data_IF_874977876679
#
_entry.id   IF_874977876679
#
_cell.length_a   1.000
_cell.length_b   1.000
_cell.length_c   1.000
_cell.angle_alpha   90.00
_cell.angle_beta   90.00
_cell.angle_gamma   90.00
#
_symmetry.space_group_name_H-M   'P 1'
#
loop_
_entity.id
_entity.type
_entity.pdbx_description
1 polymer ?
#
# COMPACT_ATOMS: atom_id res chain seq x y z
N UNK A 1 -13.84 13.07 -2.66
CA UNK A 1 -12.57 12.27 -2.05
C UNK A 1 -11.82 13.35 -0.92
N UNK A 2 -12.53 12.56 0.08
CA UNK A 2 -12.12 13.20 0.98
C UNK A 2 -11.17 12.56 1.91
N UNK A 3 -9.68 13.41 2.45
CA UNK A 3 -8.67 12.66 2.80
C UNK A 3 -9.58 10.93 3.58
N UNK A 4 -10.38 10.96 4.03
CA UNK A 4 -10.67 9.46 4.46
C UNK A 4 -10.89 8.69 3.52
N UNK A 5 -11.57 8.65 2.90
CA UNK A 5 -11.92 7.90 1.86
C UNK A 5 -10.61 6.83 1.42
N UNK A 6 -9.32 7.18 1.10
CA UNK A 6 -8.11 6.76 1.27
C UNK A 6 -7.54 5.54 2.19
N UNK A 7 -8.16 5.87 3.64
CA UNK A 7 -8.40 4.85 4.70
C UNK A 7 -9.47 3.93 4.15
N UNK A 8 -10.30 4.11 3.21
CA UNK A 8 -11.27 2.85 2.61
C UNK A 8 -11.16 1.72 1.96
N UNK A 9 -9.82 2.05 1.36
CA UNK A 9 -9.07 1.00 0.32
C UNK A 9 -7.83 0.02 1.38
N UNK A 10 -8.35 -1.10 1.99
CA UNK A 10 -7.21 -1.63 3.03
C UNK A 10 -6.12 -1.74 2.50
N UNK A 11 -5.66 -1.98 0.82
CA UNK A 11 -4.49 -1.59 0.55
C UNK A 11 -3.17 -0.31 0.97
N UNK A 12 -4.50 0.35 0.12
CA UNK A 12 -3.67 2.15 0.83
C UNK A 12 -3.69 2.16 2.16
N UNK A 13 -3.94 1.81 2.85
CA UNK A 13 -3.96 1.91 4.47
C UNK A 13 -3.04 1.12 4.76
N UNK A 14 -3.16 0.04 4.28
CA UNK A 14 -1.42 -0.49 4.92
C UNK A 14 -0.39 -0.14 4.36
N UNK A 15 0.03 0.27 2.84
CA UNK A 15 0.75 1.28 2.67
C UNK A 15 1.00 2.62 3.27
N UNK A 16 0.02 3.19 3.98
CA UNK A 16 0.31 4.56 4.94
C UNK A 16 1.36 3.90 6.03
N UNK A 17 0.66 2.59 6.53
CA UNK A 17 0.92 2.08 8.14
C UNK A 17 2.86 1.66 7.68
N UNK A 18 2.88 1.24 6.73
CA UNK A 18 4.22 0.80 6.17
C UNK A 18 5.11 2.21 6.46
N UNK A 19 5.05 3.05 5.78
CA UNK A 19 5.35 3.96 5.76
C UNK A 19 5.31 4.72 7.00
N UNK A 20 5.14 4.64 7.93
CA UNK A 20 4.67 5.27 8.95
C UNK A 20 6.07 5.58 10.29
N UNK A 21 6.48 4.36 9.76
CA UNK A 21 7.97 4.43 10.62
C UNK A 21 8.94 5.85 10.01
N UNK A 22 8.81 6.06 8.75
CA UNK A 22 10.18 7.05 7.65
C UNK A 22 9.34 6.15 6.34
N UNK A 23 10.59 6.63 5.09
CA UNK A 23 10.47 6.53 4.10
C UNK A 23 10.70 4.69 3.78
N UNK A 24 10.59 4.21 2.79
CA UNK A 24 10.98 2.41 2.56
C UNK A 24 11.18 2.52 1.09
N UNK A 25 12.08 1.60 0.81
CA UNK A 25 12.07 1.07 -1.12
C UNK A 25 10.53 0.67 -0.92
N UNK A 26 10.54 1.40 -2.47
CA UNK A 26 8.73 1.08 -2.85
C UNK A 26 8.85 -0.40 -3.17
N UNK A 27 9.90 -0.92 -3.80
CA UNK A 27 10.00 -2.59 -4.35
C UNK A 27 9.59 -3.60 -2.58
N UNK A 28 10.52 -3.26 -1.36
CA UNK A 28 9.93 -3.45 0.09
C UNK A 28 8.19 -3.62 0.33
N UNK A 29 8.01 -2.35 0.17
CA UNK A 29 6.26 -2.38 0.34
C UNK A 29 5.82 -2.70 -0.53
N UNK A 30 5.94 -3.12 -1.95
CA UNK A 30 5.11 -3.77 -2.66
C UNK A 30 5.22 -5.19 -2.79
N UNK A 31 6.73 -5.76 -1.84
CA UNK A 31 6.65 -7.20 -1.66
C UNK A 31 5.27 -7.58 -0.48
N UNK A 32 5.54 -6.67 0.59
CA UNK A 32 4.36 -7.14 1.53
C UNK A 32 3.04 -7.14 1.16
N UNK A 33 2.99 -6.07 0.44
CA UNK A 33 1.29 -6.08 -0.16
C UNK A 33 0.71 -6.86 -1.12
N UNK A 34 1.79 -7.37 -2.00
CA UNK A 34 1.66 -8.75 -2.96
C UNK A 34 0.99 -9.66 -1.59
N UNK A 35 2.30 -10.27 -0.75
CA UNK A 35 2.13 -11.33 0.12
C UNK A 35 0.90 -11.06 1.07
N UNK A 36 0.63 -10.16 1.62
CA UNK A 36 -0.64 -9.66 2.16
C UNK A 36 -1.88 -9.80 1.65
N UNK A 37 -1.95 -9.50 0.49
CA UNK A 37 -3.53 -9.63 -0.40
C UNK A 37 -3.21 -10.05 -1.82
N UNK A 38 -2.46 -10.80 -2.39
CA UNK A 38 -2.24 -11.80 -2.83
C UNK A 38 -2.84 -10.81 -4.29
N UNK A 39 -1.82 -9.72 -4.66
CA UNK A 39 -2.66 -8.75 -5.53
C UNK A 39 -1.34 -9.04 -6.55
N UNK A 40 -1.57 -8.67 -7.78
CA UNK A 40 -0.33 -8.54 -8.92
C UNK A 40 0.17 -7.43 -8.83
N UNK A 41 1.85 -7.43 -9.08
CA UNK A 41 2.44 -6.35 -9.09
C UNK A 41 1.98 -5.08 -9.62
N UNK A 42 1.24 -4.91 -11.19
CA UNK A 42 0.21 -3.83 -11.96
C UNK A 42 -0.83 -3.30 -10.71
N UNK A 43 -1.51 -4.25 -10.19
CA UNK A 43 -2.21 -3.87 -9.57
C UNK A 43 -1.88 -3.14 -7.95
N UNK A 44 -0.99 -3.95 -7.41
CA UNK A 44 -0.02 -3.09 -5.91
C UNK A 44 0.35 -1.69 -6.87
N UNK A 45 0.99 -1.40 -7.93
CA UNK A 45 1.35 0.08 -8.69
C UNK A 45 0.44 0.90 -9.24
N UNK A 46 -1.40 0.41 -8.56
CA UNK A 46 -2.28 1.54 -8.68
C UNK A 46 -2.97 1.89 -7.62
N UNK A 47 -2.49 1.32 -6.74
CA UNK A 47 -2.16 2.07 -5.27
C UNK A 47 -1.60 2.88 -4.93
N UNK A 48 0.38 2.78 -5.25
CA UNK A 48 1.07 3.67 -4.87
C UNK A 48 1.01 5.28 -6.04
#
# INVERSE_FOLDING_TARGET
MDAFDVLGDPVRRRILELLADGEQAVGSVSAVIRIEFGISSPAVSQHL
#
